data_IF_183289085319
#
_entry.id   IF_183289085319
#
_cell.length_a   1.000
_cell.length_b   1.000
_cell.length_c   1.000
_cell.angle_alpha   90.00
_cell.angle_beta   90.00
_cell.angle_gamma   90.00
#
_symmetry.space_group_name_H-M   'P 1'
#
loop_
_entity.id
_entity.type
_entity.pdbx_description
1 polymer ?
#
# COMPACT_ATOMS: atom_id res chain seq x y z
N UNK A 1 4.80 12.78 -6.73
CA UNK A 1 4.01 11.38 -7.31
C UNK A 1 3.73 10.88 -5.62
N UNK A 2 2.73 10.86 -4.98
CA UNK A 2 3.23 10.09 -3.36
C UNK A 2 2.38 9.13 -3.62
N UNK A 3 2.59 8.06 -2.98
CA UNK A 3 2.09 6.64 -2.92
C UNK A 3 1.49 6.54 -1.42
N UNK A 4 0.32 6.58 -0.71
CA UNK A 4 -0.49 6.01 0.04
C UNK A 4 -0.94 4.96 0.00
N UNK A 5 -1.91 4.33 0.78
CA UNK A 5 -2.05 3.23 1.09
C UNK A 5 -3.70 3.23 0.67
N UNK A 6 -3.39 3.60 -0.75
CA UNK A 6 -4.84 3.83 -1.34
C UNK A 6 -6.31 2.43 -1.48
N UNK A 7 -7.40 2.89 -0.95
CA UNK A 7 -8.40 2.43 -1.38
C UNK A 7 -8.94 2.83 -2.33
N UNK A 8 -10.28 2.13 -3.40
CA UNK A 8 -10.59 2.78 -4.46
C UNK A 8 -11.63 4.01 -4.23
N UNK A 9 -11.75 4.06 -3.14
CA UNK A 9 -12.62 5.75 -2.88
C UNK A 9 -11.04 7.17 -3.11
N UNK A 10 -10.09 6.20 -2.74
CA UNK A 10 -8.56 7.51 -2.62
C UNK A 10 -8.56 7.73 -4.09
N UNK A 11 -8.12 6.73 -5.26
CA UNK A 11 -8.19 7.03 -6.08
C UNK A 11 -9.06 7.80 -6.62
N UNK A 12 -10.35 7.46 -6.86
CA UNK A 12 -11.29 8.29 -7.42
C UNK A 12 -10.97 9.98 -7.47
N UNK A 13 -10.91 10.48 -5.84
CA UNK A 13 -11.00 11.26 -5.56
C UNK A 13 -9.31 12.17 -6.08
N UNK A 14 -8.30 11.26 -5.84
CA UNK A 14 -7.09 11.90 -6.62
C UNK A 14 -7.18 12.33 -8.09
N UNK A 15 -8.03 11.17 -8.74
CA UNK A 15 -7.98 11.23 -10.13
C UNK A 15 -9.16 13.03 -10.17
N UNK A 16 -9.98 12.73 -9.71
CA UNK A 16 -10.94 14.20 -9.69
C UNK A 16 -10.28 15.22 -8.89
N UNK A 17 -8.68 15.52 -8.42
CA UNK A 17 -7.84 16.59 -7.98
C UNK A 17 -7.09 16.93 -9.21
N UNK A 18 -6.73 15.89 -10.59
CA UNK A 18 -6.30 15.70 -11.25
C UNK A 18 -4.90 14.90 -11.51
N UNK A 19 -4.57 13.48 -10.45
CA UNK A 19 -3.48 12.97 -10.08
C UNK A 19 -3.42 12.02 -11.00
N UNK A 20 -2.45 11.98 -11.86
CA UNK A 20 -1.98 11.11 -13.11
C UNK A 20 -2.23 9.57 -11.87
N UNK A 21 -2.68 8.87 -12.16
CA UNK A 21 -2.42 7.37 -11.50
C UNK A 21 -2.07 6.10 -12.56
N UNK A 22 -1.08 5.49 -12.61
CA UNK A 22 -0.56 4.33 -13.48
C UNK A 22 -0.33 3.30 -12.50
N UNK A 23 -1.16 2.42 -12.92
CA UNK A 23 -1.18 1.11 -12.37
C UNK A 23 -0.38 0.24 -13.17
N UNK A 24 0.14 -1.21 -12.93
CA UNK A 24 0.99 -2.18 -13.72
C UNK A 24 2.20 -1.67 -13.70
N UNK A 25 2.88 -0.42 -13.23
CA UNK A 25 4.01 0.27 -13.50
C UNK A 25 4.93 0.16 -12.92
N UNK A 26 5.37 -1.37 -12.85
CA UNK A 26 6.49 -1.57 -11.33
C UNK A 26 7.84 -0.51 -11.76
N UNK A 27 8.43 0.04 -10.80
CA UNK A 27 9.94 0.45 -10.87
C UNK A 27 10.47 -0.51 -10.44
N UNK A 28 11.55 -0.83 -11.75
CA UNK A 28 12.52 -1.32 -11.66
C UNK A 28 13.59 -0.88 -11.02
N UNK A 29 14.06 0.49 -11.14
CA UNK A 29 15.16 1.23 -11.03
C UNK A 29 14.95 2.77 -10.96
N UNK A 30 15.82 3.46 -10.51
CA UNK A 30 15.95 4.64 -10.57
C UNK A 30 17.43 5.65 -11.41
N UNK A 31 17.14 6.30 -12.04
CA UNK A 31 18.56 7.12 -12.58
C UNK A 31 18.35 8.38 -11.94
N UNK A 32 19.37 8.33 -10.72
CA UNK A 32 19.81 9.60 -10.24
C UNK A 32 20.23 10.92 -11.15
N UNK A 33 21.09 10.51 -11.77
CA UNK A 33 21.73 11.43 -13.02
C UNK A 33 20.56 12.42 -13.95
N UNK A 34 19.70 11.35 -14.61
CA UNK A 34 18.60 11.71 -15.40
C UNK A 34 17.26 12.14 -14.68
N UNK A 35 17.13 11.95 -13.48
CA UNK A 35 16.35 11.99 -12.83
C UNK A 35 14.95 10.98 -13.11
N UNK A 36 14.95 10.27 -13.56
CA UNK A 36 14.02 9.08 -13.72
C UNK A 36 14.28 7.87 -13.46
N UNK A 37 12.69 7.13 -13.28
CA UNK A 37 12.79 5.48 -13.01
C UNK A 37 12.26 5.03 -14.52
N UNK A 38 13.35 3.88 -14.29
CA UNK A 38 13.20 2.20 -15.29
C UNK A 38 11.98 1.73 -14.87
N UNK A 39 10.71 1.88 -15.64
CA UNK A 39 9.47 0.57 -15.04
C UNK A 39 10.23 -0.69 -15.16
N UNK A 40 9.79 -1.84 -14.94
CA UNK A 40 9.90 -3.61 -15.41
C UNK A 40 9.66 -3.81 -16.69
N UNK A 41 8.94 -2.61 -17.59
CA UNK A 41 8.59 -3.23 -18.98
C UNK A 41 9.29 -2.44 -19.87
N UNK A 42 11.07 -1.63 -19.09
CA UNK A 42 11.73 -0.91 -20.13
C UNK A 42 11.32 0.55 -20.41
N UNK A 43 10.19 0.84 -19.98
CA UNK A 43 9.91 2.40 -19.98
C UNK A 43 10.50 3.39 -19.00
N UNK A 44 10.71 4.42 -19.95
CA UNK A 44 11.52 5.64 -18.74
C UNK A 44 10.69 6.88 -18.18
N UNK A 45 10.83 7.06 -17.79
CA UNK A 45 9.74 7.96 -16.96
C UNK A 45 10.41 9.15 -16.12
N UNK A 46 10.36 10.17 -17.15
CA UNK A 46 11.31 11.76 -16.06
C UNK A 46 10.66 11.98 -15.37
N UNK A 47 10.91 13.01 -14.60
CA UNK A 47 10.84 13.92 -13.33
C UNK A 47 11.43 15.03 -12.75
N UNK A 48 11.01 15.83 -12.67
CA UNK A 48 11.71 17.25 -11.38
C UNK A 48 12.63 16.51 -9.81
N UNK A 49 11.19 15.68 -9.45
CA UNK A 49 11.66 14.80 -7.96
C UNK A 49 10.73 13.77 -8.15
N UNK A 50 11.56 12.34 -7.44
CA UNK A 50 10.55 11.30 -7.45
C UNK A 50 11.00 10.94 -5.57
N UNK A 51 9.66 10.98 -5.33
CA UNK A 51 9.26 10.13 -4.17
C UNK A 51 9.47 9.05 -3.84
N UNK A 52 9.89 8.25 -3.23
CA UNK A 52 10.50 6.62 -2.90
C UNK A 52 9.10 6.62 -1.54
N UNK A 53 7.75 5.93 -2.04
CA UNK A 53 6.67 5.31 -1.78
C UNK A 53 6.50 3.95 -1.83
N UNK A 54 7.84 3.05 -2.06
CA UNK A 54 7.73 2.01 -2.39
C UNK A 54 7.65 0.72 -0.92
N UNK A 55 7.35 1.35 -0.10
CA UNK A 55 6.87 0.10 0.57
C UNK A 55 7.94 -0.05 1.93
N UNK A 56 7.44 -1.60 2.39
CA UNK A 56 9.18 -2.01 3.29
C UNK A 56 10.12 -2.56 2.97
N UNK A 57 9.70 -3.43 1.17
CA UNK A 57 10.77 -3.94 0.45
C UNK A 57 11.27 -2.84 -0.52
N UNK A 58 11.26 -1.88 -0.43
CA UNK A 58 11.93 -0.57 -1.45
C UNK A 58 13.05 -1.00 -1.59
N UNK A 59 12.67 -0.92 -3.28
CA UNK A 59 13.56 -1.20 -4.49
C UNK A 59 14.70 0.82 -4.61
N UNK A 60 13.38 1.71 -4.03
CA UNK A 60 14.54 2.85 -4.39
C UNK A 60 15.59 3.21 -2.93
N UNK A 61 15.18 2.82 -1.80
CA UNK A 61 15.82 2.84 -0.48
C UNK A 61 17.14 2.20 -0.87
N UNK A 62 17.23 0.47 -1.10
CA UNK A 62 17.99 -0.30 -1.31
C UNK A 62 19.34 0.63 -2.37
N UNK A 63 18.90 1.25 -4.00
CA UNK A 63 20.06 2.19 -4.66
C UNK A 63 20.28 3.70 -4.01
N UNK A 64 19.23 3.90 -2.72
CA UNK A 64 20.15 5.51 -2.14
C UNK A 64 21.27 4.91 -1.08
N UNK A 65 20.68 3.86 -0.21
CA UNK A 65 22.13 3.60 0.09
C UNK A 65 22.96 2.60 -0.31
N UNK A 66 22.60 2.15 -1.27
CA UNK A 66 23.70 1.69 -2.11
C UNK A 66 24.11 -0.30 -2.29
N UNK A 67 23.40 -0.66 -1.04
CA UNK A 67 23.12 -1.87 -0.51
C UNK A 67 21.79 -2.61 -0.38
N UNK A 68 21.69 -3.33 -0.52
CA UNK A 68 20.32 -4.39 -0.54
C UNK A 68 19.85 -3.92 1.05
N UNK A 69 18.57 -3.64 1.55
CA UNK A 69 18.11 -3.49 2.86
C UNK A 69 16.82 -4.12 2.73
N UNK A 70 17.02 -5.14 4.09
CA UNK A 70 15.93 -5.94 3.70
C UNK A 70 15.01 -5.96 4.95
N UNK A 71 13.79 -5.82 4.83
CA UNK A 71 13.00 -5.86 6.34
C UNK A 71 13.73 -6.42 7.22
N UNK A 72 13.89 -6.60 8.44
CA UNK A 72 14.02 -7.33 9.98
C UNK A 72 12.74 -7.85 10.44
N UNK A 73 12.81 -8.97 10.73
CA UNK A 73 12.06 -9.83 11.84
C UNK A 73 11.95 -9.17 13.23
N UNK A 74 10.82 -8.53 13.22
CA UNK A 74 10.59 -8.11 15.00
C UNK A 74 10.15 -9.08 16.20
N UNK A 75 9.62 -10.50 15.45
CA UNK A 75 9.01 -11.59 16.24
C UNK A 75 7.38 -11.42 16.51
N UNK A 76 7.18 -10.22 15.81
CA UNK A 76 5.50 -10.12 16.10
C UNK A 76 4.89 -10.39 15.24
N UNK A 77 3.86 -10.77 15.27
CA UNK A 77 2.65 -11.27 14.32
C UNK A 77 0.98 -10.41 14.44
N UNK A 78 0.52 -10.39 13.56
CA UNK A 78 -0.58 -9.76 13.76
C UNK A 78 -1.57 -10.73 12.71
N UNK A 79 -2.83 -11.47 13.10
CA UNK A 79 -3.43 -12.24 12.63
C UNK A 79 -4.69 -11.33 12.13
N UNK A 80 -4.82 -10.93 11.04
CA UNK A 80 -5.76 -10.29 10.39
C UNK A 80 -6.54 -10.97 9.16
N UNK A 81 -7.92 -10.93 9.32
CA UNK A 81 -8.71 -11.25 8.44
C UNK A 81 -10.25 -10.93 8.26
N UNK A 82 -11.26 -10.42 6.96
CA UNK A 82 -12.15 -10.23 6.88
C UNK A 82 -13.63 -11.44 7.05
N UNK A 83 -14.01 -10.90 7.29
CA UNK A 83 -15.17 -11.65 7.50
C UNK A 83 -16.76 -11.14 6.83
N UNK A 84 -17.43 -11.48 6.20
CA UNK A 84 -18.41 -11.19 6.35
C UNK A 84 -19.69 -11.11 7.32
N UNK A 85 -20.72 -10.22 7.04
CA UNK A 85 -21.18 -10.18 8.14
C UNK A 85 -22.52 -11.44 8.39
N UNK A 86 -22.72 -12.31 7.18
CA UNK A 86 -23.10 -13.54 6.91
C UNK A 86 -22.56 -14.76 7.96
N UNK A 87 -21.13 -14.87 7.38
CA UNK A 87 -19.99 -15.53 8.42
C UNK A 87 -20.45 -15.65 9.34
N UNK A 88 -20.26 -13.91 10.10
CA UNK A 88 -20.49 -14.07 11.45
C UNK A 88 -21.58 -14.49 12.07
N UNK A 89 -22.70 -14.07 11.44
CA UNK A 89 -23.87 -14.57 11.97
C UNK A 89 -24.37 -15.95 11.72
N UNK A 90 -23.90 -16.81 10.80
CA UNK A 90 -23.48 -18.37 11.02
C UNK A 90 -23.16 -18.96 12.36
N UNK A 91 -21.84 -18.76 13.23
CA UNK A 91 -21.99 -19.01 14.13
C UNK A 91 -22.37 -19.18 15.09
N UNK A 92 -23.41 -18.49 15.17
CA UNK A 92 -24.47 -18.92 16.17
C UNK A 92 -24.25 -18.43 17.87
N UNK A 93 -23.20 -17.35 17.82
CA UNK A 93 -22.47 -16.80 18.98
C UNK A 93 -22.81 -15.73 19.58
N UNK A 94 -23.83 -15.52 20.44
CA UNK A 94 -24.83 -14.91 21.46
C UNK A 94 -23.80 -13.86 21.68
N UNK A 95 -22.52 -13.63 21.45
CA UNK A 95 -21.66 -12.58 22.14
C UNK A 95 -21.25 -11.67 20.61
N UNK A 96 -20.76 -12.92 19.68
CA UNK A 96 -20.59 -12.36 17.93
C UNK A 96 -21.64 -11.31 17.36
N UNK A 97 -23.12 -12.18 17.62
CA UNK A 97 -24.11 -11.64 17.07
C UNK A 97 -24.42 -10.20 17.91
N UNK A 98 -24.19 -9.68 18.96
CA UNK A 98 -23.91 -8.64 19.39
C UNK A 98 -23.28 -7.77 19.39
N UNK A 99 -22.05 -8.05 18.64
CA UNK A 99 -21.24 -6.80 18.31
C UNK A 99 -21.83 -6.63 16.64
N UNK A 100 -22.45 -7.77 16.24
CA UNK A 100 -22.69 -7.37 14.88
C UNK A 100 -23.92 -6.38 14.99
N UNK A 101 -24.83 -6.53 15.87
CA UNK A 101 -25.74 -5.18 16.29
C UNK A 101 -25.49 -4.83 16.62
N UNK A 102 -24.54 -4.20 17.55
CA UNK A 102 -24.56 -2.70 18.33
C UNK A 102 -23.39 -2.02 17.01
N UNK A 103 -23.43 -2.49 15.71
CA UNK A 103 -22.79 -1.30 14.75
C UNK A 103 -21.49 -0.06 15.35
N UNK A 104 -20.91 -0.70 16.70
CA UNK A 104 -19.73 -0.72 16.50
C UNK A 104 -18.66 -0.85 16.20
N UNK A 105 -18.00 0.38 15.34
CA UNK A 105 -16.47 0.29 14.91
C UNK A 105 -15.79 0.80 16.20
N UNK A 106 -15.22 -0.05 16.35
CA UNK A 106 -14.16 -0.02 17.09
C UNK A 106 -12.50 -0.48 15.88
N UNK A 107 -11.67 1.37 16.59
CA UNK A 107 -10.63 1.64 15.53
C UNK A 107 -9.59 1.29 16.59
N UNK A 108 -8.49 0.41 17.01
CA UNK A 108 -7.78 0.52 17.75
C UNK A 108 -6.90 0.65 17.26
N UNK A 109 -6.45 1.95 16.82
CA UNK A 109 -4.81 2.52 16.58
C UNK A 109 -3.50 1.75 16.89
#
# INVERSE_FOLDING_TARGET
>A
MALLHTTSTDTQLSEELGVKIRTGCDVAKADFEATEVVLSNGEHIKSDVILGVDGIWSTLRSQVVGQNVEPTETGDLACQGTFTRKQLEELNDPEVLRFCEENKQTLTL
#
